data_IF_716420810206
#
_entry.id   IF_716420810206
#
_cell.length_a   1.000
_cell.length_b   1.000
_cell.length_c   1.000
_cell.angle_alpha   90.00
_cell.angle_beta   90.00
_cell.angle_gamma   90.00
#
_symmetry.space_group_name_H-M   'P 1'
#
loop_
_entity.id
_entity.type
_entity.pdbx_description
1 polymer ?
#
# COMPACT_ATOMS: atom_id res chain seq x y z
N UNK A 1 38.41 51.38 -29.42
CA UNK A 1 37.88 51.25 -28.14
C UNK A 1 36.42 51.26 -27.98
N UNK A 2 35.56 51.61 -28.19
CA UNK A 2 34.04 51.20 -27.87
C UNK A 2 33.36 50.20 -28.37
N UNK A 3 34.45 49.53 -29.57
CA UNK A 3 33.29 48.08 -30.05
C UNK A 3 34.12 47.49 -29.49
N UNK A 4 35.70 47.37 -28.97
CA UNK A 4 36.27 46.10 -28.16
C UNK A 4 35.47 46.27 -26.68
N UNK A 5 35.28 46.87 -26.22
CA UNK A 5 34.46 46.96 -24.79
C UNK A 5 32.91 46.54 -25.05
N UNK A 6 32.07 46.19 -26.31
CA UNK A 6 31.00 46.26 -26.34
C UNK A 6 30.89 44.84 -26.49
N UNK A 7 31.78 43.89 -27.22
CA UNK A 7 31.96 42.93 -27.81
C UNK A 7 32.65 41.69 -26.32
N UNK A 8 33.21 42.87 -25.64
CA UNK A 8 33.56 42.12 -24.40
C UNK A 8 31.98 41.93 -23.36
N UNK A 9 31.39 43.06 -22.75
CA UNK A 9 30.29 42.93 -22.41
C UNK A 9 29.13 42.17 -23.15
N UNK A 10 29.44 41.92 -24.44
CA UNK A 10 28.31 40.99 -24.92
C UNK A 10 28.78 39.63 -24.60
N UNK A 11 30.24 39.26 -24.61
CA UNK A 11 30.66 37.49 -24.58
C UNK A 11 30.75 37.51 -22.73
N UNK A 12 30.57 38.66 -22.28
CA UNK A 12 30.50 38.31 -20.44
C UNK A 12 29.02 38.20 -20.24
N UNK A 13 28.21 38.68 -20.85
CA UNK A 13 26.39 38.53 -20.74
C UNK A 13 26.00 37.05 -21.70
N UNK A 14 26.56 36.63 -22.08
CA UNK A 14 26.27 34.68 -23.25
C UNK A 14 27.22 34.22 -21.93
N UNK A 15 28.25 34.81 -21.30
CA UNK A 15 29.00 33.66 -20.45
C UNK A 15 27.80 33.18 -19.42
N UNK A 16 27.61 34.71 -18.57
CA UNK A 16 26.52 34.63 -17.46
C UNK A 16 24.99 33.84 -18.21
N UNK A 17 24.56 33.99 -18.78
CA UNK A 17 23.34 33.45 -19.32
C UNK A 17 24.06 31.77 -19.72
N UNK A 18 24.60 31.39 -20.11
CA UNK A 18 25.35 30.12 -20.16
C UNK A 18 25.32 29.52 -19.02
N UNK A 19 26.18 30.13 -17.52
CA UNK A 19 26.56 29.67 -16.44
C UNK A 19 24.79 29.69 -15.69
N UNK A 20 24.09 30.90 -15.59
CA UNK A 20 22.78 30.95 -15.27
C UNK A 20 21.54 29.49 -15.88
N UNK A 21 21.57 28.98 -16.88
CA UNK A 21 20.93 28.17 -17.43
C UNK A 21 21.97 27.03 -17.17
N UNK A 22 23.03 26.93 -17.18
CA UNK A 22 23.59 25.52 -16.40
C UNK A 22 23.76 25.62 -15.04
N UNK A 23 23.63 26.79 -14.37
CA UNK A 23 22.64 26.48 -13.06
C UNK A 23 21.21 25.81 -12.82
N UNK A 24 20.88 24.75 -12.88
CA UNK A 24 19.92 23.86 -13.49
C UNK A 24 19.30 24.52 -12.19
N UNK A 25 18.28 25.84 -12.58
CA UNK A 25 16.73 25.97 -11.94
C UNK A 25 15.63 24.66 -11.20
N UNK A 26 16.53 23.87 -11.86
CA UNK A 26 15.59 22.75 -11.32
C UNK A 26 16.16 21.64 -9.73
N UNK A 27 17.66 22.64 -9.58
CA UNK A 27 17.78 21.83 -7.63
C UNK A 27 16.98 22.69 -6.90
N UNK A 28 15.68 22.73 -6.73
CA UNK A 28 14.65 22.76 -5.90
C UNK A 28 15.00 21.16 -6.06
N UNK A 29 15.77 20.30 -4.93
CA UNK A 29 16.31 19.59 -4.60
C UNK A 29 14.94 19.19 -3.93
N UNK A 30 13.63 18.58 -3.71
CA UNK A 30 13.09 18.09 -3.08
C UNK A 30 13.26 17.33 -2.00
N UNK A 31 14.06 17.52 -1.10
CA UNK A 31 15.11 17.26 -0.42
C UNK A 31 14.20 16.36 0.45
N UNK A 32 13.00 15.90 0.43
CA UNK A 32 12.16 15.25 1.34
C UNK A 32 11.36 14.46 0.26
N UNK A 33 11.93 13.46 -1.15
CA UNK A 33 11.24 12.55 -1.22
C UNK A 33 11.02 11.54 -0.64
N UNK A 34 9.69 11.25 0.32
CA UNK A 34 9.39 9.95 0.92
C UNK A 34 8.39 8.80 0.61
N UNK A 35 9.15 7.62 0.89
CA UNK A 35 8.40 6.61 0.47
C UNK A 35 7.07 6.58 1.66
N UNK A 36 5.77 6.23 1.21
CA UNK A 36 4.78 5.75 1.88
C UNK A 36 4.53 4.63 1.05
N UNK A 37 4.14 3.79 2.35
CA UNK A 37 2.52 2.56 1.54
C UNK A 37 1.44 2.47 2.56
N UNK A 38 0.60 3.00 1.74
CA UNK A 38 -0.75 3.41 1.80
C UNK A 38 -1.67 1.93 1.47
N UNK A 39 -2.11 0.97 2.60
CA UNK A 39 -2.94 0.15 3.06
C UNK A 39 -4.44 0.29 2.41
N UNK A 40 -4.94 -0.84 1.83
CA UNK A 40 -6.58 -0.54 1.63
C UNK A 40 -7.02 -0.78 2.77
N UNK A 41 -6.51 -1.89 3.88
CA UNK A 41 -6.77 -1.77 4.98
C UNK A 41 -5.94 -2.20 5.97
N UNK A 42 -5.55 -2.00 7.33
CA UNK A 42 -4.30 -2.04 8.07
C UNK A 42 -4.75 -3.76 9.20
N UNK A 43 -5.98 -4.01 9.03
CA UNK A 43 -6.52 -5.30 9.37
C UNK A 43 -7.39 -5.99 8.13
N UNK A 44 -6.47 -7.16 8.28
CA UNK A 44 -7.31 -8.22 7.48
C UNK A 44 -7.41 -9.61 7.99
N UNK A 45 -8.09 -10.36 7.28
CA UNK A 45 -8.57 -11.74 7.86
C UNK A 45 -7.84 -13.08 7.39
N UNK A 46 -6.84 -13.56 8.30
CA UNK A 46 -6.71 -14.95 7.59
C UNK A 46 -7.43 -15.50 6.20
N UNK A 47 -6.59 -15.71 5.50
CA UNK A 47 -7.18 -16.43 4.28
C UNK A 47 -7.87 -15.25 3.45
N UNK A 48 -7.44 -14.19 3.63
CA UNK A 48 -8.00 -12.34 2.43
C UNK A 48 -6.71 -12.13 2.25
N UNK A 49 -6.90 -11.33 1.00
CA UNK A 49 -5.93 -10.38 0.73
C UNK A 49 -5.17 -9.33 1.00
N UNK A 50 -4.24 -9.34 1.85
CA UNK A 50 -3.79 -7.90 2.05
C UNK A 50 -3.29 -7.24 0.70
N UNK A 51 -3.87 -5.72 0.48
CA UNK A 51 -3.02 -4.77 -0.28
C UNK A 51 -2.99 -3.62 -0.06
N UNK A 52 -1.67 -3.40 -0.71
CA UNK A 52 -0.92 -1.76 -0.06
C UNK A 52 -0.65 -1.02 -1.42
N UNK A 53 -0.76 0.10 -1.45
CA UNK A 53 0.02 1.32 -2.67
C UNK A 53 0.81 1.55 -1.82
N UNK A 54 2.36 1.33 -2.58
CA UNK A 54 3.92 2.03 -2.20
C UNK A 54 3.80 2.93 -3.42
N UNK A 55 4.18 4.28 -2.95
CA UNK A 55 3.79 5.39 -3.81
C UNK A 55 5.30 6.34 -2.87
N UNK A 56 5.68 6.82 -3.78
CA UNK A 56 6.53 8.24 -3.83
C UNK A 56 5.82 9.46 -3.83
N UNK A 57 6.14 10.17 -2.27
CA UNK A 57 5.69 11.81 -2.57
C UNK A 57 5.87 12.42 -3.30
N UNK A 58 6.84 12.84 -4.41
CA UNK A 58 7.27 13.40 -5.50
C UNK A 58 7.94 12.58 -6.63
N UNK A 59 7.25 12.02 -8.03
CA UNK A 59 8.21 11.26 -9.04
C UNK A 59 7.80 12.34 -10.41
N UNK A 60 9.29 12.62 -10.51
CA UNK A 60 9.69 12.94 -12.09
C UNK A 60 8.54 11.49 -13.22
N UNK A 61 7.50 12.03 -13.53
CA UNK A 61 6.72 11.28 -14.60
C UNK A 61 7.91 10.50 -15.82
N UNK A 62 8.64 11.16 -16.08
CA UNK A 62 9.52 10.56 -17.12
C UNK A 62 10.38 9.50 -16.61
N UNK A 63 10.73 9.35 -15.37
CA UNK A 63 11.73 8.44 -14.46
C UNK A 63 10.75 7.12 -14.00
N UNK A 64 10.58 5.55 -14.48
CA UNK A 64 10.53 5.26 -13.69
C UNK A 64 10.66 4.02 -12.16
N UNK A 65 10.48 4.61 -11.39
CA UNK A 65 11.17 4.35 -9.65
C UNK A 65 10.74 2.31 -9.26
N UNK A 66 11.64 1.90 -8.95
CA UNK A 66 12.09 -0.13 -9.17
C UNK A 66 11.29 0.10 -7.56
N UNK A 67 10.65 -0.75 -7.66
CA UNK A 67 10.05 -0.98 -6.04
C UNK A 67 10.39 -2.42 -5.45
N UNK A 68 11.26 -2.33 -4.18
CA UNK A 68 11.58 -3.80 -3.82
C UNK A 68 11.11 -4.22 -2.25
N UNK A 69 10.18 -5.22 -2.26
CA UNK A 69 9.42 -5.52 -0.87
C UNK A 69 10.06 -7.06 -0.46
N UNK A 70 10.41 -6.91 1.10
CA UNK A 70 11.17 -7.81 1.73
C UNK A 70 12.49 -8.46 0.78
N UNK A 71 12.88 -8.16 0.20
CA UNK A 71 14.34 -7.90 -0.44
C UNK A 71 13.73 -8.78 -1.98
N UNK A 72 12.34 -8.58 -2.31
CA UNK A 72 11.84 -9.00 -3.74
C UNK A 72 11.55 -7.86 -4.98
N UNK A 73 11.99 -7.43 -5.64
CA UNK A 73 11.36 -6.53 -6.51
C UNK A 73 9.62 -6.61 -6.92
N UNK A 74 8.80 -6.11 -6.84
CA UNK A 74 7.68 -5.82 -7.51
C UNK A 74 7.48 -5.47 -8.70
N UNK A 75 6.66 -6.49 -9.70
CA UNK A 75 6.60 -5.64 -10.81
C UNK A 75 5.89 -4.76 -11.69
N UNK A 76 6.69 -4.03 -12.51
CA UNK A 76 6.24 -2.44 -12.68
C UNK A 76 4.76 -2.23 -13.51
N UNK A 77 4.10 -3.68 -14.31
CA UNK A 77 2.99 -3.86 -14.04
C UNK A 77 1.69 -3.50 -12.99
N UNK A 78 2.31 -4.05 -12.08
CA UNK A 78 1.58 -3.80 -10.40
C UNK A 78 1.19 -2.56 -10.18
N UNK A 79 1.52 -1.77 -10.91
CA UNK A 79 1.69 0.11 -10.49
C UNK A 79 1.96 0.29 -8.85
N UNK A 80 3.11 0.05 -8.50
CA UNK A 80 3.33 -0.01 -6.79
C UNK A 80 2.76 -0.08 -5.95
N UNK A 81 1.27 -1.57 -6.44
CA UNK A 81 0.28 -2.42 -5.61
C UNK A 81 1.27 -3.70 -5.26
N UNK A 82 1.49 -3.76 -3.70
CA UNK A 82 1.65 -4.61 -3.38
C UNK A 82 0.62 -5.58 -2.73
N UNK A 83 0.83 -7.04 -3.30
CA UNK A 83 -0.18 -7.83 -2.66
C UNK A 83 -0.07 -8.94 -2.32
N UNK A 84 -0.42 -9.77 -1.05
CA UNK A 84 0.11 -10.97 0.15
C UNK A 84 -0.99 -11.45 0.49
N UNK A 85 -1.23 -12.97 0.27
CA UNK A 85 -1.85 -13.81 1.03
C UNK A 85 -2.16 -14.12 2.53
N UNK A 86 -3.06 -13.74 3.06
CA UNK A 86 -2.65 -13.98 4.73
C UNK A 86 -2.77 -15.35 5.37
N UNK A 87 -2.20 -15.99 5.25
CA UNK A 87 -2.06 -17.22 6.05
C UNK A 87 -2.04 -17.75 7.07
N UNK A 88 -1.39 -17.06 8.47
CA UNK A 88 -1.29 -16.80 9.24
C UNK A 88 -2.15 -15.75 9.72
N UNK A 89 -2.51 -15.99 11.54
CA UNK A 89 -2.94 -14.96 12.26
C UNK A 89 -1.24 -14.19 12.70
N UNK A 90 -1.30 -12.46 13.11
CA UNK A 90 -0.48 -12.43 13.75
C UNK A 90 -0.09 -10.79 13.08
N UNK A 91 1.05 -10.21 13.31
CA UNK A 91 0.94 -8.66 12.80
C UNK A 91 2.59 -9.23 11.99
N UNK A 92 2.50 -8.45 11.17
CA UNK A 92 3.52 -8.82 9.74
C UNK A 92 4.39 -7.62 9.44
N UNK A 93 5.51 -6.71 9.61
CA UNK A 93 5.71 -5.99 8.85
C UNK A 93 6.26 -6.02 7.57
N UNK A 94 5.91 -5.09 6.73
CA UNK A 94 6.31 -4.84 5.77
C UNK A 94 7.60 -3.82 5.51
N UNK A 95 8.89 -4.22 4.93
CA UNK A 95 9.77 -3.44 4.80
C UNK A 95 9.89 -3.23 3.57
N UNK A 96 11.09 -2.64 3.13
CA UNK A 96 11.12 -2.10 1.24
C UNK A 96 12.29 -0.91 0.94
N UNK A 97 12.39 -0.95 0.43
CA UNK A 97 12.81 0.63 -0.40
C UNK A 97 12.53 0.98 -1.96
N UNK A 98 12.59 1.78 -2.65
CA UNK A 98 12.66 2.47 -3.79
C UNK A 98 13.72 2.92 -4.24
N UNK A 99 14.04 2.54 -5.51
CA UNK A 99 14.80 3.25 -6.29
C UNK A 99 14.56 3.77 -7.25
N UNK A 100 15.20 5.13 -7.64
CA UNK A 100 15.04 5.90 -8.19
C UNK A 100 16.23 6.50 -9.40
N UNK A 101 16.49 6.49 -10.52
CA UNK A 101 17.76 7.22 -10.79
C UNK A 101 17.71 8.74 -11.21
N UNK A 102 18.47 9.40 -10.59
CA UNK A 102 18.60 10.79 -10.47
C UNK A 102 19.06 11.25 -12.17
N UNK A 103 19.08 12.48 -12.45
CA UNK A 103 19.22 13.00 -13.50
C UNK A 103 21.16 12.46 -14.15
N UNK A 104 21.91 12.92 -12.73
CA UNK A 104 23.40 12.75 -12.79
C UNK A 104 23.80 11.39 -13.10
N UNK A 105 22.89 10.50 -12.84
CA UNK A 105 23.18 9.16 -12.67
C UNK A 105 23.24 8.30 -11.98
N UNK A 106 23.28 8.76 -10.53
CA UNK A 106 22.84 7.85 -9.49
C UNK A 106 21.73 7.89 -9.12
N UNK A 107 22.08 6.72 -8.24
CA UNK A 107 20.42 5.93 -7.76
C UNK A 107 19.99 6.58 -6.40
N UNK A 108 19.35 7.23 -6.39
CA UNK A 108 18.44 7.80 -5.22
C UNK A 108 17.38 6.38 -4.56
N UNK A 109 17.89 5.88 -3.62
CA UNK A 109 17.02 4.77 -2.55
C UNK A 109 16.68 5.57 -1.38
N UNK A 110 15.25 5.32 -1.19
CA UNK A 110 14.33 5.24 0.00
C UNK A 110 13.90 4.23 0.83
N UNK A 111 13.71 3.88 1.87
CA UNK A 111 13.73 3.02 2.60
C UNK A 111 12.27 3.18 3.04
N UNK A 112 11.15 2.31 3.21
CA UNK A 112 9.78 2.27 3.65
C UNK A 112 9.53 0.90 5.04
N UNK A 113 9.02 1.61 5.85
CA UNK A 113 8.30 0.35 6.79
C UNK A 113 7.18 0.40 7.03
N UNK A 114 6.33 -0.54 7.35
CA UNK A 114 4.59 -0.46 7.73
C UNK A 114 4.55 -2.08 7.88
N UNK A 115 3.14 -1.89 8.83
CA UNK A 115 3.13 -3.24 9.22
C UNK A 115 1.52 -3.74 8.77
N UNK A 116 0.97 -4.94 9.00
CA UNK A 116 -0.71 -5.47 8.73
C UNK A 116 -0.86 -6.38 9.98
N UNK A 117 -1.90 -6.08 10.17
CA UNK A 117 -2.68 -7.30 11.38
C UNK A 117 -3.73 -8.17 10.90
N UNK A 118 -2.97 -9.27 10.92
CA UNK A 118 -3.94 -10.83 10.50
C UNK A 118 -4.87 -10.70 11.53
N UNK A 119 -6.17 -11.03 11.46
CA UNK A 119 -6.69 -11.47 12.47
C UNK A 119 -7.71 -13.17 12.17
N UNK A 120 -7.94 -13.79 12.95
CA UNK A 120 -8.44 -15.07 12.91
C UNK A 120 -9.93 -14.45 12.96
N UNK A 121 -11.04 -15.30 11.90
CA UNK A 121 -12.19 -15.14 11.58
C UNK A 121 -13.08 -15.58 12.90
N UNK A 122 -13.74 -15.00 13.97
CA UNK A 122 -14.12 -15.18 15.39
C UNK A 122 -15.34 -15.11 14.71
N UNK A 123 -16.51 -16.80 14.63
CA UNK A 123 -17.42 -16.86 14.66
C UNK A 123 -18.68 -16.88 15.38
N UNK A 124 -19.50 -15.59 15.89
CA UNK A 124 -20.53 -15.80 16.91
C UNK A 124 -21.65 -16.09 16.71
N UNK A 125 -22.47 -17.07 17.58
CA UNK A 125 -23.57 -17.99 17.80
C UNK A 125 -24.26 -17.95 18.81
N UNK A 126 -25.22 -17.26 18.79
CA UNK A 126 -26.18 -17.03 19.69
C UNK A 126 -27.52 -17.24 19.37
N UNK A 127 -27.97 -17.88 20.29
CA UNK A 127 -29.94 -17.73 20.32
C UNK A 127 -30.57 -16.49 20.30
N UNK A 128 -31.76 -16.65 19.50
CA UNK A 128 -32.03 -14.65 19.44
C UNK A 128 -33.51 -14.32 20.56
N UNK A 129 -33.66 -15.44 20.78
CA UNK A 129 -34.67 -15.32 22.12
C UNK A 129 -34.41 -15.47 23.26
N UNK A 130 -33.94 -15.99 23.83
CA UNK A 130 -32.99 -16.36 24.82
C UNK A 130 -31.67 -16.80 25.02
N UNK A 131 -31.31 -17.02 25.65
CA UNK A 131 -29.46 -17.67 25.97
C UNK A 131 -29.70 -18.77 25.98
N UNK A 132 -30.92 -19.65 26.00
CA UNK A 132 -31.25 -20.87 26.44
C UNK A 132 -31.52 -21.33 25.12
N UNK A 133 -31.43 -23.34 25.29
CA UNK A 133 -32.16 -23.74 24.03
C UNK A 133 -32.96 -24.97 24.69
N UNK A 134 -33.99 -24.60 24.18
CA UNK A 134 -35.02 -25.54 24.40
C UNK A 134 -35.29 -27.18 23.59
N UNK A 135 -35.27 -28.42 23.81
CA UNK A 135 -35.47 -29.23 23.16
C UNK A 135 -36.58 -29.82 22.93
N UNK A 136 -37.45 -30.18 21.63
CA UNK A 136 -38.52 -30.49 21.22
C UNK A 136 -39.05 -28.83 20.34
N UNK A 137 -38.60 -28.20 20.30
CA UNK A 137 -38.82 -27.19 19.52
C UNK A 137 -37.77 -25.89 19.11
N UNK A 138 -38.40 -25.19 17.73
CA UNK A 138 -37.11 -24.50 17.16
C UNK A 138 -36.56 -23.33 17.72
N UNK A 139 -35.52 -23.56 17.64
CA UNK A 139 -34.24 -22.36 18.29
C UNK A 139 -33.97 -21.55 17.57
N UNK A 140 -34.69 -20.21 17.13
CA UNK A 140 -33.40 -19.75 15.87
C UNK A 140 -32.47 -18.96 16.80
N UNK A 141 -31.27 -19.36 15.96
CA UNK A 141 -30.48 -18.65 15.81
C UNK A 141 -30.07 -17.45 15.15
N UNK A 142 -28.66 -16.78 15.33
CA UNK A 142 -28.07 -15.68 14.91
C UNK A 142 -26.66 -16.17 14.74
N UNK A 143 -25.90 -16.80 13.42
CA UNK A 143 -24.72 -16.89 13.06
C UNK A 143 -24.20 -15.89 12.23
N UNK A 144 -22.91 -15.18 12.85
CA UNK A 144 -22.14 -14.46 12.65
C UNK A 144 -20.43 -14.03 12.63
N UNK A 145 -20.24 -14.45 11.16
CA UNK A 145 -18.19 -13.96 11.18
C UNK A 145 -18.50 -12.75 10.77
N UNK A 146 -17.60 -11.94 11.33
CA UNK A 146 -17.17 -10.54 10.96
C UNK A 146 -16.16 -10.01 9.44
N UNK A 147 -16.67 -9.16 8.66
CA UNK A 147 -16.03 -9.31 7.35
C UNK A 147 -16.99 -10.88 6.33
N UNK A 148 -17.29 -11.73 6.60
CA UNK A 148 -17.63 -12.94 5.45
C UNK A 148 -19.85 -12.22 5.92
N UNK A 149 -19.56 -12.12 4.32
CA UNK A 149 -21.41 -12.49 3.79
C UNK A 149 -21.69 -13.38 4.03
N UNK A 150 -22.97 -13.62 4.87
CA UNK A 150 -23.75 -14.90 5.75
C UNK A 150 -23.81 -15.48 4.49
N UNK A 151 -24.30 -15.60 2.72
CA UNK A 151 -24.02 -16.48 1.82
C UNK A 151 -23.05 -17.43 1.94
N UNK A 152 -21.91 -17.19 2.25
CA UNK A 152 -20.71 -17.84 2.34
C UNK A 152 -20.35 -18.33 3.79
N UNK A 153 -21.54 -18.67 4.93
CA UNK A 153 -20.93 -19.11 6.41
C UNK A 153 -21.51 -20.09 5.96
N UNK A 154 -20.97 -21.32 6.17
CA UNK A 154 -21.68 -22.61 6.46
C UNK A 154 -22.17 -23.47 7.84
N UNK A 155 -23.05 -23.38 8.50
CA UNK A 155 -22.77 -23.73 9.83
C UNK A 155 -23.46 -25.41 9.67
N UNK A 156 -22.43 -26.51 10.96
CA UNK A 156 -23.11 -27.26 11.38
C UNK A 156 -23.11 -27.78 12.54
N UNK A 157 -23.80 -29.31 13.04
CA UNK A 157 -24.30 -29.04 13.95
C UNK A 157 -23.86 -30.85 14.40
N UNK A 158 -23.42 -30.77 15.90
CA UNK A 158 -23.90 -32.78 16.42
C UNK A 158 -24.63 -33.23 16.65
N UNK A 159 -25.51 -32.22 17.02
CA UNK A 159 -26.47 -33.09 17.63
C UNK A 159 -28.42 -31.90 16.89
N UNK A 160 -28.63 -32.52 16.61
CA UNK A 160 -30.05 -31.81 16.08
C UNK A 160 -29.69 -31.79 14.89
N UNK A 161 -31.10 -30.86 13.94
CA UNK A 161 -31.25 -30.42 12.61
C UNK A 161 -31.13 -28.66 12.27
N UNK A 162 -30.20 -28.42 11.55
CA UNK A 162 -29.66 -27.25 11.46
C UNK A 162 -30.48 -26.56 9.89
N UNK A 163 -31.68 -25.64 10.00
CA UNK A 163 -32.06 -25.37 8.75
C UNK A 163 -32.01 -23.92 8.58
N UNK A 164 -31.56 -23.25 7.09
CA UNK A 164 -31.14 -21.85 7.13
C UNK A 164 -32.82 -21.66 6.81
N UNK A 165 -32.66 -20.01 7.56
CA UNK A 165 -33.82 -19.40 7.01
C UNK A 165 -33.61 -18.81 5.87
N UNK A 166 -34.77 -18.04 5.02
CA UNK A 166 -34.61 -17.16 3.98
C UNK A 166 -35.21 -16.01 4.32
N UNK A 167 -34.40 -15.08 5.70
CA UNK A 167 -34.93 -13.88 5.30
C UNK A 167 -34.28 -12.93 4.96
#
# INVERSE_FOLDING_TARGET
>A
LTKMQSDVRYAEGEVLSNLLNSVDVGDYRVNQITAQVIPESQIVMRGSQYKANIVLSAVDSTKRPTIYVNGKELPYENKGVFTVNTGAAGTFPIKGYIEMPNSDGSIMRRDFESEYFVTEPTATVAPTLMNVLYAGIANPMRIAVPGVPSGNVTATMTNGTLTRSKD
#
